data_IF_390584106204
#
_entry.id   IF_390584106204
#
_cell.length_a   1.000
_cell.length_b   1.000
_cell.length_c   1.000
_cell.angle_alpha   90.00
_cell.angle_beta   90.00
_cell.angle_gamma   90.00
#
_symmetry.space_group_name_H-M   'P 1'
#
loop_
_entity.id
_entity.type
_entity.pdbx_description
1 polymer ?
#
# COMPACT_ATOMS: atom_id res chain seq x y z
N UNK A 1 -1.32 16.38 19.93
CA UNK A 1 -0.99 15.87 18.53
C UNK A 1 -1.19 16.28 17.19
N UNK A 2 -1.45 17.86 17.88
CA UNK A 2 -1.54 19.25 16.87
C UNK A 2 -0.03 19.85 16.16
N UNK A 3 0.70 19.41 17.13
CA UNK A 3 2.39 19.90 16.36
C UNK A 3 3.18 18.94 15.95
N UNK A 4 2.72 17.67 15.71
CA UNK A 4 3.46 16.36 15.49
C UNK A 4 3.08 16.09 13.53
N UNK A 5 3.85 15.81 13.06
CA UNK A 5 4.17 15.62 11.41
C UNK A 5 2.98 14.33 10.95
N UNK A 6 2.45 14.74 10.24
CA UNK A 6 1.46 14.11 9.48
C UNK A 6 1.78 12.30 8.96
N UNK A 7 2.76 12.30 9.03
CA UNK A 7 3.34 11.03 8.64
C UNK A 7 3.50 10.06 9.99
N UNK A 8 4.08 10.92 10.98
CA UNK A 8 4.47 10.16 12.37
C UNK A 8 2.80 9.71 13.12
N UNK A 9 1.82 10.63 13.23
CA UNK A 9 0.67 10.36 13.14
C UNK A 9 -0.30 9.08 13.11
N UNK A 10 0.36 8.86 11.70
CA UNK A 10 -0.34 7.35 10.90
C UNK A 10 -0.10 6.25 11.92
N UNK A 11 1.51 6.47 12.49
CA UNK A 11 2.12 5.11 13.63
C UNK A 11 1.78 5.09 14.27
N UNK A 12 1.48 6.71 14.94
CA UNK A 12 0.52 6.41 16.40
C UNK A 12 -1.24 5.96 16.33
N UNK A 13 -1.48 6.45 15.53
CA UNK A 13 -2.83 5.84 15.19
C UNK A 13 -3.03 4.35 15.55
N UNK A 14 -2.26 3.75 14.35
CA UNK A 14 -2.07 2.02 15.02
C UNK A 14 -1.38 1.45 16.21
N UNK A 15 -0.38 2.32 17.32
CA UNK A 15 -0.62 2.09 17.82
C UNK A 15 -0.95 2.20 18.98
N UNK A 16 -2.32 3.42 19.15
CA UNK A 16 -2.89 3.55 19.83
C UNK A 16 -3.97 2.06 19.69
N UNK A 17 -4.56 1.74 18.84
CA UNK A 17 -5.66 0.92 18.20
C UNK A 17 -5.08 -0.63 18.72
N UNK A 18 -4.17 -0.94 18.47
CA UNK A 18 -3.02 -2.17 18.84
C UNK A 18 -3.02 -1.84 20.74
N UNK A 19 -2.49 -1.35 21.13
CA UNK A 19 -2.69 -1.11 22.28
C UNK A 19 -4.24 -0.85 23.29
N UNK A 20 -5.04 -0.68 22.52
CA UNK A 20 -6.26 -0.63 23.07
C UNK A 20 -7.23 -1.56 22.75
N UNK A 21 -6.53 -2.66 22.49
CA UNK A 21 -6.92 -3.99 22.01
C UNK A 21 -8.46 -3.82 21.11
N UNK A 22 -8.41 -2.80 20.06
CA UNK A 22 -9.54 -2.84 18.96
C UNK A 22 -9.06 -2.93 17.89
N UNK A 23 -7.85 -3.67 17.74
CA UNK A 23 -7.58 -4.37 16.49
C UNK A 23 -6.63 -6.06 17.34
N UNK A 24 -7.90 -7.23 17.17
CA UNK A 24 -7.92 -8.49 17.67
C UNK A 24 -7.18 -9.83 16.84
N UNK A 25 -7.17 -10.70 16.71
CA UNK A 25 -7.16 -11.58 15.91
C UNK A 25 -8.64 -12.03 15.61
N UNK A 26 -8.25 -12.03 14.10
CA UNK A 26 -9.73 -12.20 12.87
C UNK A 26 -10.34 -10.41 12.90
N UNK A 27 -9.76 -9.41 13.00
CA UNK A 27 -10.20 -8.39 12.78
C UNK A 27 -10.05 -8.23 11.85
N UNK A 28 -10.54 -7.20 10.88
CA UNK A 28 -9.76 -6.19 9.28
C UNK A 28 -10.08 -4.83 9.51
N UNK A 29 -8.43 -4.54 8.88
CA UNK A 29 -8.02 -3.52 8.89
C UNK A 29 -8.06 -2.85 7.24
N UNK A 30 -8.53 -1.45 6.89
CA UNK A 30 -8.39 -1.24 5.33
C UNK A 30 -7.98 0.35 6.12
N UNK A 31 -6.22 0.84 4.87
CA UNK A 31 -5.69 1.07 4.67
C UNK A 31 -6.20 1.64 3.55
N UNK A 32 -6.59 3.43 3.03
CA UNK A 32 -6.66 3.84 2.25
C UNK A 32 -5.64 4.58 1.74
N UNK A 33 -4.78 4.75 1.30
CA UNK A 33 -3.58 5.61 0.72
C UNK A 33 -2.41 5.79 1.76
N UNK A 34 -2.23 4.60 2.36
CA UNK A 34 -1.32 4.60 4.21
C UNK A 34 -0.06 5.68 3.52
N UNK A 35 0.72 5.36 2.79
CA UNK A 35 1.82 6.20 2.16
C UNK A 35 1.41 7.49 1.87
N UNK A 36 0.51 8.82 1.98
CA UNK A 36 0.03 9.84 1.92
C UNK A 36 0.55 10.42 2.99
N UNK A 37 1.34 11.46 2.83
CA UNK A 37 2.38 12.30 3.85
C UNK A 37 3.52 11.14 4.33
N UNK A 38 4.06 9.55 4.12
CA UNK A 38 5.35 9.40 4.68
C UNK A 38 6.43 9.51 3.58
N UNK A 39 7.53 10.02 4.22
CA UNK A 39 8.60 9.75 3.39
C UNK A 39 8.88 8.03 2.67
N UNK A 40 9.39 8.08 1.96
CA UNK A 40 9.62 6.31 0.92
C UNK A 40 10.12 5.46 2.17
N UNK A 41 11.24 5.84 2.56
CA UNK A 41 11.53 4.93 3.71
C UNK A 41 10.33 4.76 4.91
N UNK A 42 9.82 5.85 5.22
CA UNK A 42 8.74 5.50 6.33
C UNK A 42 7.75 4.14 5.43
N UNK A 43 7.19 4.45 4.19
CA UNK A 43 6.49 3.27 3.90
C UNK A 43 6.65 1.92 3.87
N UNK A 44 8.01 1.57 4.20
CA UNK A 44 9.21 0.30 3.75
C UNK A 44 8.62 0.13 5.17
N UNK A 45 8.58 0.58 6.36
CA UNK A 45 8.94 0.38 7.45
C UNK A 45 6.96 -0.04 8.09
N UNK A 46 6.15 1.31 7.56
CA UNK A 46 4.92 0.96 7.69
C UNK A 46 4.41 -0.63 6.87
N UNK A 47 4.82 -0.78 5.58
CA UNK A 47 4.46 -2.36 4.93
C UNK A 47 4.75 -3.35 6.22
N UNK A 48 6.03 -3.62 6.52
CA UNK A 48 6.76 -3.98 7.40
C UNK A 48 5.93 -4.58 8.57
N UNK A 49 5.08 -3.11 9.15
CA UNK A 49 3.99 -3.10 10.27
C UNK A 49 3.13 -3.89 10.01
N UNK A 50 2.29 -3.46 8.66
CA UNK A 50 1.49 -4.22 8.09
C UNK A 50 1.38 -5.82 8.34
N UNK A 51 2.66 -6.15 7.30
CA UNK A 51 2.73 -7.72 7.30
C UNK A 51 2.97 -8.66 8.64
N UNK A 52 3.67 -8.06 10.10
CA UNK A 52 3.70 -8.67 11.16
C UNK A 52 2.00 -8.81 11.54
N UNK A 53 0.95 -7.55 11.33
CA UNK A 53 -0.32 -7.64 12.12
C UNK A 53 -1.17 -8.81 10.97
N UNK A 54 -0.66 -8.76 10.27
CA UNK A 54 -0.99 -9.95 9.06
C UNK A 54 -1.13 -11.73 9.95
N UNK A 55 0.44 -11.44 10.10
CA UNK A 55 0.83 -13.03 11.21
C UNK A 55 0.10 -12.96 12.10
N UNK A 56 0.22 -12.21 12.97
CA UNK A 56 -1.02 -12.36 14.18
C UNK A 56 -2.47 -12.37 13.63
N UNK A 57 -2.86 -12.84 12.58
CA UNK A 57 -4.24 -13.51 12.25
C UNK A 57 -5.35 -12.00 12.21
N UNK A 58 -4.82 -11.09 11.58
CA UNK A 58 -5.35 -9.70 11.01
C UNK A 58 -5.42 -9.84 9.71
N UNK A 59 -6.74 -9.64 9.17
CA UNK A 59 -6.98 -8.93 7.55
C UNK A 59 -6.39 -7.78 7.44
N UNK A 60 -5.86 -7.75 6.23
CA UNK A 60 -5.70 -6.19 5.87
C UNK A 60 -5.88 -6.39 4.32
N UNK A 61 -6.29 -5.21 4.55
CA UNK A 61 -6.37 -4.57 2.77
C UNK A 61 -5.92 -3.31 2.56
N UNK A 62 -5.35 -3.37 1.55
CA UNK A 62 -4.50 -1.76 0.92
C UNK A 62 -5.24 -1.68 0.13
N UNK A 63 -5.64 0.16 0.05
CA UNK A 63 -5.36 0.94 -1.38
C UNK A 63 -4.03 1.47 -1.16
N UNK A 64 -2.80 1.83 -2.57
CA UNK A 64 -2.14 2.68 -2.20
C UNK A 64 -1.83 2.85 -3.72
N UNK A 65 -1.79 3.80 -4.32
CA UNK A 65 -0.80 4.60 -5.77
C UNK A 65 0.90 4.91 -5.12
N UNK A 66 1.78 4.41 -3.86
CA UNK A 66 3.11 4.33 -3.83
C UNK A 66 3.66 2.83 -4.53
N UNK A 67 4.56 2.94 -5.36
CA UNK A 67 5.42 1.76 -5.68
C UNK A 67 6.07 1.21 -4.77
N UNK A 68 6.66 1.98 -4.10
CA UNK A 68 7.33 1.75 -3.17
C UNK A 68 6.60 0.74 -1.67
N UNK A 69 5.30 1.26 -1.01
CA UNK A 69 4.58 0.75 -0.70
C UNK A 69 4.15 -0.70 -1.27
N UNK A 70 3.68 -1.26 -2.59
CA UNK A 70 3.23 -2.07 -3.15
C UNK A 70 4.70 -2.84 -2.94
N UNK A 71 5.80 -2.66 -3.41
CA UNK A 71 6.96 -3.57 -3.62
C UNK A 71 7.29 -4.00 -2.23
N UNK A 72 7.33 -3.10 -1.02
CA UNK A 72 7.62 -3.52 -0.12
C UNK A 72 6.50 -4.39 0.69
N UNK A 73 5.49 -4.35 0.66
CA UNK A 73 4.31 -4.78 0.84
C UNK A 73 4.57 -6.75 0.14
N UNK A 74 5.14 -6.62 -1.39
CA UNK A 74 5.04 -8.15 -1.65
C UNK A 74 6.50 -8.63 -1.12
N UNK A 75 7.44 -8.05 -1.01
CA UNK A 75 8.51 -8.71 -0.63
C UNK A 75 8.36 -8.92 1.11
N UNK A 76 8.53 -8.25 1.87
CA UNK A 76 7.97 -8.63 3.06
C UNK A 76 6.49 -10.06 2.90
N UNK A 77 5.69 -9.73 2.67
CA UNK A 77 4.49 -11.29 2.34
C UNK A 77 5.60 -12.33 1.76
N UNK A 78 5.96 -12.13 0.79
CA UNK A 78 7.06 -13.39 0.19
C UNK A 78 8.32 -13.74 1.60
N UNK A 79 9.00 -12.90 2.05
CA UNK A 79 9.85 -13.20 3.41
C UNK A 79 9.35 -14.09 4.67
N UNK A 80 7.44 -13.51 5.22
CA UNK A 80 6.93 -14.09 6.11
C UNK A 80 5.37 -15.16 5.76
N UNK A 81 6.39 -15.34 4.67
CA UNK A 81 5.13 -17.19 3.73
C UNK A 81 3.58 -16.30 3.85
N UNK A 82 3.07 -15.67 3.64
CA UNK A 82 1.85 -14.28 3.76
C UNK A 82 1.13 -14.75 2.97
N UNK A 83 0.25 -15.28 2.87
CA UNK A 83 -0.68 -15.40 1.48
C UNK A 83 -1.43 -14.12 1.22
N UNK A 84 -0.66 -13.24 -0.04
CA UNK A 84 -1.23 -12.03 0.10
C UNK A 84 -1.28 -11.90 -1.71
N UNK A 85 -2.41 -11.26 -2.14
CA UNK A 85 -3.36 -10.72 -3.61
C UNK A 85 -2.66 -9.41 -4.05
N UNK A 86 -2.54 -9.25 -4.86
CA UNK A 86 -2.63 -8.03 -5.98
C UNK A 86 -3.89 -7.93 -6.58
N UNK A 87 -4.21 -6.45 -7.20
CA UNK A 87 -5.36 -6.40 -7.31
C UNK A 87 -5.58 -5.03 -8.64
N UNK A 88 -5.24 -4.86 -10.10
CA UNK A 88 -5.31 -3.61 -10.47
C UNK A 88 -6.90 -3.15 -10.66
N UNK A 89 -7.07 -1.78 -10.45
CA UNK A 89 -8.62 -1.38 -10.78
C UNK A 89 -8.02 -0.53 -12.12
N UNK A 90 -8.97 -0.75 -13.22
CA UNK A 90 -9.20 -0.33 -14.57
C UNK A 90 -10.19 0.04 -14.59
N UNK A 91 -10.49 1.81 -15.21
CA UNK A 91 -11.88 2.24 -15.95
C UNK A 91 -12.05 1.94 -17.16
N UNK A 92 -13.25 1.07 -16.94
CA UNK A 92 -13.10 0.86 -18.65
C UNK A 92 -14.95 1.05 -19.04
N UNK A 93 -15.02 2.49 -19.86
CA UNK A 93 -16.31 3.21 -19.81
C UNK A 93 -16.95 3.76 -18.82
N UNK A 94 -18.09 3.40 -18.30
CA UNK A 94 -18.41 3.83 -17.20
C UNK A 94 -17.94 3.26 -15.92
N UNK A 95 -17.96 1.82 -15.92
CA UNK A 95 -17.38 0.96 -14.92
C UNK A 95 -15.51 1.20 -14.44
N UNK A 96 -15.63 -0.02 -13.24
CA UNK A 96 -14.51 0.14 -12.96
C UNK A 96 -14.01 -1.90 -13.05
N UNK A 97 -13.28 -1.97 -13.47
CA UNK A 97 -13.08 -3.51 -13.45
C UNK A 97 -11.73 -3.84 -12.53
N UNK A 98 -11.93 -4.51 -11.42
CA UNK A 98 -11.07 -4.81 -9.80
C UNK A 98 -10.61 -6.22 -10.74
N UNK A 99 -8.84 -6.66 -11.61
CA UNK A 99 -8.68 -7.52 -11.84
C UNK A 99 -7.42 -8.33 -10.90
N UNK A 100 -7.14 -9.43 -10.80
CA UNK A 100 -6.33 -10.46 -9.84
C UNK A 100 -4.79 -10.24 -10.59
N UNK A 101 -4.03 -9.64 -10.48
CA UNK A 101 -2.70 -9.55 -10.90
C UNK A 101 -1.66 -10.01 -10.02
N UNK A 102 -1.98 -10.59 -8.69
CA UNK A 102 -0.51 -11.28 -8.53
C UNK A 102 0.28 -11.71 -9.08
N UNK A 103 0.45 -12.44 -9.65
CA UNK A 103 1.57 -13.28 -10.82
C UNK A 103 1.96 -12.37 -12.00
N UNK A 104 1.38 -11.04 -12.33
CA UNK A 104 2.07 -10.48 -13.14
C UNK A 104 1.68 -8.93 -12.20
N UNK A 105 2.93 -8.29 -11.42
CA UNK A 105 2.64 -6.89 -10.94
C UNK A 105 3.48 -5.81 -11.49
N UNK A 106 4.04 -6.22 -13.00
CA UNK A 106 4.36 -5.40 -14.09
C UNK A 106 3.30 -4.69 -14.21
N UNK A 107 2.24 -5.08 -14.40
CA UNK A 107 1.24 -4.55 -14.80
C UNK A 107 0.77 -3.31 -14.25
N UNK A 108 0.88 -3.16 -12.72
CA UNK A 108 0.68 -1.97 -12.01
C UNK A 108 1.96 -1.19 -11.77
N UNK A 109 3.40 -1.84 -12.29
CA UNK A 109 4.09 -0.86 -11.80
C UNK A 109 3.76 0.11 -13.40
N UNK A 110 4.06 -0.62 -14.75
CA UNK A 110 3.65 -0.13 -15.84
C UNK A 110 2.63 1.25 -15.83
N UNK A 111 1.31 0.69 -15.03
CA UNK A 111 0.47 2.06 -15.02
C UNK A 111 1.10 2.52 -13.97
N UNK A 112 1.17 2.98 -13.04
CA UNK A 112 1.76 4.14 -12.22
C UNK A 112 3.07 4.57 -12.84
N UNK A 113 3.69 3.98 -13.56
CA UNK A 113 4.85 4.97 -14.26
C UNK A 113 4.29 5.70 -15.67
N UNK A 114 2.97 5.46 -16.02
CA UNK A 114 2.36 6.00 -17.14
C UNK A 114 2.70 7.69 -17.26
N UNK A 115 2.16 8.51 -15.73
CA UNK A 115 2.47 9.86 -15.83
C UNK A 115 3.86 10.20 -16.15
N UNK A 116 5.22 9.55 -15.67
CA UNK A 116 6.59 10.00 -15.67
C UNK A 116 6.86 9.95 -17.33
N UNK A 117 6.08 8.57 -18.50
CA UNK A 117 6.46 8.22 -19.52
C UNK A 117 6.14 9.26 -20.55
N UNK A 118 4.67 9.83 -20.03
CA UNK A 118 4.41 11.32 -20.39
C UNK A 118 5.17 12.25 -20.62
N UNK A 119 5.45 13.11 -19.29
CA UNK A 119 6.54 14.19 -19.34
C UNK A 119 7.82 14.13 -19.93
N UNK A 120 7.92 12.68 -19.93
CA UNK A 120 9.44 12.33 -21.00
C UNK A 120 9.22 12.12 -22.58
N UNK A 121 8.15 12.12 -22.64
CA UNK A 121 7.66 12.26 -24.55
C UNK A 121 7.58 13.71 -24.44
N UNK A 122 7.28 14.66 -23.82
CA UNK A 122 7.23 16.16 -23.83
C UNK A 122 8.35 16.71 -24.14
N UNK A 123 9.64 16.14 -23.75
CA UNK A 123 10.76 16.79 -23.19
C UNK A 123 11.62 16.42 -24.20
N UNK A 124 11.49 15.25 -25.22
CA UNK A 124 11.77 14.60 -26.49
C UNK A 124 10.90 15.40 -27.61
N UNK A 125 10.06 15.98 -27.30
CA UNK A 125 9.36 16.66 -28.73
C UNK A 125 9.69 18.13 -28.72
N UNK A 126 11.21 18.97 -28.35
CA UNK A 126 11.97 19.90 -28.23
C UNK A 126 13.17 19.67 -29.39
#
# INVERSE_FOLDING_TARGET
MYQTANGIKMFCFLQILILNGAIKNGSTLIFDEPEVHLHPKWQLEYAKVITSLVRDGIKVLVNSHSPYMIEALELYSKKENINTNFYLANKVDEYSIIEKVTNNLERIYKKLAEPINSLEELDYAE
#
